data_IF_284874593322
#
_entry.id   IF_284874593322
#
_cell.length_a   1.000
_cell.length_b   1.000
_cell.length_c   1.000
_cell.angle_alpha   90.00
_cell.angle_beta   90.00
_cell.angle_gamma   90.00
#
_symmetry.space_group_name_H-M   'P 1'
#
loop_
_entity.id
_entity.type
_entity.pdbx_description
1 polymer ?
#
# COMPACT_ATOMS: atom_id res chain seq x y z
N UNK A 1 -42.48 54.33 22.00
CA UNK A 1 -42.37 52.83 21.26
C UNK A 1 -40.95 52.69 20.99
N UNK A 2 -40.40 51.25 21.44
CA UNK A 2 -38.78 50.95 21.35
C UNK A 2 -38.27 50.59 19.86
N UNK A 3 -37.05 50.40 19.52
CA UNK A 3 -36.84 49.77 18.73
C UNK A 3 -36.65 48.34 18.26
N UNK A 4 -37.01 48.29 17.00
CA UNK A 4 -37.16 46.98 16.00
C UNK A 4 -35.73 46.23 15.80
N UNK A 5 -35.39 45.63 16.95
CA UNK A 5 -34.07 45.34 16.20
C UNK A 5 -34.03 43.97 15.77
N UNK A 6 -33.59 43.97 14.24
CA UNK A 6 -33.79 43.35 13.41
C UNK A 6 -32.45 42.08 13.18
N UNK A 7 -32.86 40.66 14.41
CA UNK A 7 -31.77 39.75 14.26
C UNK A 7 -31.47 39.07 12.92
N UNK A 8 -30.39 38.45 13.08
CA UNK A 8 -29.72 37.53 12.28
C UNK A 8 -30.03 37.15 10.80
N UNK A 9 -29.05 36.78 10.02
CA UNK A 9 -28.96 35.74 9.09
C UNK A 9 -27.40 35.25 9.06
N UNK A 10 -27.30 34.37 9.86
CA UNK A 10 -26.17 33.38 10.18
C UNK A 10 -25.42 33.21 9.20
N UNK A 11 -24.12 33.07 9.00
CA UNK A 11 -23.56 33.10 7.71
C UNK A 11 -23.49 31.41 8.10
N UNK A 12 -24.10 30.92 6.89
CA UNK A 12 -23.78 29.30 6.93
C UNK A 12 -22.03 29.08 6.77
N UNK A 13 -21.99 28.48 7.97
CA UNK A 13 -20.22 28.04 7.94
C UNK A 13 -20.80 26.74 7.09
N UNK A 14 -19.84 26.28 6.01
CA UNK A 14 -20.05 24.94 5.03
C UNK A 14 -19.17 24.07 6.35
N UNK A 15 -19.88 23.31 6.72
CA UNK A 15 -19.71 21.87 7.04
C UNK A 15 -18.87 21.44 6.37
N UNK A 16 -17.23 21.21 7.08
CA UNK A 16 -16.33 20.60 6.52
C UNK A 16 -16.69 19.38 6.63
N UNK A 17 -17.09 18.62 5.66
CA UNK A 17 -17.40 17.08 5.77
C UNK A 17 -16.66 16.38 6.05
N UNK A 18 -15.85 16.31 6.99
CA UNK A 18 -15.20 15.12 7.57
C UNK A 18 -14.94 13.93 7.40
N UNK A 19 -14.45 12.60 7.13
CA UNK A 19 -14.59 11.08 7.42
C UNK A 19 -15.38 10.79 8.16
N UNK A 20 -15.79 11.57 9.10
CA UNK A 20 -16.54 11.16 10.72
C UNK A 20 -17.33 12.15 10.43
N UNK A 21 -18.72 11.92 11.30
CA UNK A 21 -19.97 13.10 11.58
C UNK A 21 -20.31 12.74 12.82
N UNK A 22 -21.38 13.86 12.95
CA UNK A 22 -22.01 13.92 14.27
C UNK A 22 -23.03 12.95 14.40
N UNK A 23 -23.39 11.82 14.06
CA UNK A 23 -24.31 10.98 13.76
C UNK A 23 -25.45 10.39 14.78
N UNK A 24 -24.57 10.71 16.05
CA UNK A 24 -25.44 11.16 17.06
C UNK A 24 -25.15 12.06 18.11
N UNK A 25 -26.25 13.15 18.15
CA UNK A 25 -26.31 14.05 19.20
C UNK A 25 -25.51 13.43 20.83
N UNK A 26 -26.34 12.74 21.01
CA UNK A 26 -26.43 11.75 22.37
C UNK A 26 -25.13 11.47 23.13
N UNK A 27 -24.50 11.30 23.12
CA UNK A 27 -23.11 11.19 23.21
C UNK A 27 -21.94 12.28 23.51
N UNK A 28 -22.35 13.68 22.27
CA UNK A 28 -21.64 14.63 22.51
C UNK A 28 -22.02 15.52 23.69
N UNK A 29 -21.28 16.08 24.57
CA UNK A 29 -21.09 17.13 25.28
C UNK A 29 -21.81 18.18 24.96
N UNK A 30 -22.42 19.20 25.68
CA UNK A 30 -22.66 20.71 25.13
C UNK A 30 -22.02 21.45 24.36
N UNK A 31 -22.05 21.87 23.17
CA UNK A 31 -20.71 22.56 22.46
C UNK A 31 -19.91 21.78 22.02
N UNK A 32 -19.90 20.64 21.82
CA UNK A 32 -19.03 19.74 21.76
C UNK A 32 -20.03 18.64 20.26
N UNK A 33 -18.60 18.71 19.08
CA UNK A 33 -19.16 17.84 17.62
C UNK A 33 -17.70 17.65 17.50
N UNK A 34 -18.05 16.84 16.16
CA UNK A 34 -16.88 16.44 15.33
C UNK A 34 -16.11 17.11 14.98
N UNK A 35 -16.30 18.21 14.58
CA UNK A 35 -15.73 19.27 14.14
C UNK A 35 -14.67 19.89 15.12
N UNK A 36 -14.84 20.33 16.44
CA UNK A 36 -14.29 20.46 17.54
C UNK A 36 -13.91 19.45 18.22
N UNK A 37 -13.86 18.04 17.96
CA UNK A 37 -13.11 17.20 18.98
C UNK A 37 -11.87 16.54 18.08
N UNK A 38 -12.16 16.87 16.50
CA UNK A 38 -10.81 16.93 15.80
C UNK A 38 -10.02 18.42 15.73
N UNK A 39 -10.07 19.18 16.33
CA UNK A 39 -9.22 20.24 15.66
C UNK A 39 -8.67 20.18 16.89
N UNK A 40 -6.93 20.58 16.49
CA UNK A 40 -5.81 20.28 16.44
C UNK A 40 -5.54 21.26 18.10
N UNK A 41 -6.31 22.59 18.17
CA UNK A 41 -6.32 23.73 18.85
C UNK A 41 -6.94 23.94 20.32
N UNK A 42 -8.03 22.75 19.93
CA UNK A 42 -9.03 22.86 21.28
C UNK A 42 -8.43 21.79 22.42
N UNK A 43 -8.69 22.74 23.54
CA UNK A 43 -8.26 22.09 24.52
C UNK A 43 -9.24 21.13 25.68
N UNK A 44 -9.17 19.68 25.46
CA UNK A 44 -9.85 18.30 26.36
C UNK A 44 -10.22 18.88 27.88
N UNK A 45 -9.06 19.57 28.42
CA UNK A 45 -9.01 20.06 30.01
C UNK A 45 -10.10 20.53 30.85
N UNK A 46 -10.99 20.90 29.23
CA UNK A 46 -12.27 21.71 29.91
C UNK A 46 -13.65 21.03 30.47
N UNK A 47 -13.59 19.47 29.53
CA UNK A 47 -14.40 18.42 29.79
C UNK A 47 -13.84 17.28 31.06
N UNK A 48 -15.14 17.28 31.81
CA UNK A 48 -14.93 16.30 32.36
C UNK A 48 -14.63 14.99 32.02
N UNK A 49 -14.24 14.28 33.07
CA UNK A 49 -13.65 12.78 33.01
C UNK A 49 -15.24 12.11 32.62
N UNK A 50 -16.17 11.98 33.11
CA UNK A 50 -17.50 11.20 32.72
C UNK A 50 -17.38 11.78 31.13
N UNK A 51 -17.46 12.97 31.07
CA UNK A 51 -18.34 13.58 29.81
C UNK A 51 -17.39 12.98 28.21
N UNK A 52 -15.87 13.09 29.27
CA UNK A 52 -14.76 12.12 27.90
C UNK A 52 -15.23 10.49 27.94
N UNK A 53 -15.46 9.63 28.87
CA UNK A 53 -16.03 8.66 29.08
C UNK A 53 -17.54 8.28 28.37
N UNK A 54 -17.86 9.15 28.13
CA UNK A 54 -19.36 8.80 27.71
C UNK A 54 -19.07 9.06 26.30
N UNK A 55 -18.02 10.22 25.14
CA UNK A 55 -17.94 10.38 24.21
C UNK A 55 -17.18 9.28 23.93
N UNK A 56 -16.41 8.94 24.25
CA UNK A 56 -15.31 7.73 24.05
C UNK A 56 -16.14 5.88 23.53
N UNK A 57 -16.89 6.15 24.05
CA UNK A 57 -18.25 4.93 24.69
C UNK A 57 -19.35 5.21 22.97
N UNK A 58 -19.48 6.43 23.22
CA UNK A 58 -20.62 6.76 21.91
C UNK A 58 -19.90 6.64 20.43
N UNK A 59 -18.63 6.80 20.75
CA UNK A 59 -18.09 6.58 19.30
C UNK A 59 -17.33 5.18 19.44
N UNK A 60 -17.40 4.27 20.21
CA UNK A 60 -17.08 3.07 20.16
C UNK A 60 -18.36 2.10 20.02
N UNK A 61 -19.42 3.08 19.95
CA UNK A 61 -20.53 2.09 19.93
C UNK A 61 -20.84 2.41 18.56
N UNK A 62 -20.72 3.19 17.86
CA UNK A 62 -21.37 3.79 16.67
C UNK A 62 -20.37 3.35 15.45
N UNK A 63 -18.67 3.62 15.77
CA UNK A 63 -18.02 2.71 14.75
C UNK A 63 -17.12 1.90 14.98
N UNK A 64 -17.72 1.12 16.19
CA UNK A 64 -16.72 -0.13 16.22
C UNK A 64 -15.71 -0.02 16.60
N UNK A 65 -14.55 -1.23 17.19
CA UNK A 65 -13.42 -1.06 17.52
C UNK A 65 -12.56 -0.50 15.90
N UNK A 66 -12.66 -1.16 14.96
CA UNK A 66 -12.25 -1.12 13.76
C UNK A 66 -12.07 0.54 12.85
N UNK A 67 -13.55 1.59 13.51
CA UNK A 67 -13.40 2.56 12.84
C UNK A 67 -13.23 3.63 14.20
N UNK A 68 -12.87 3.38 15.41
CA UNK A 68 -12.08 4.00 16.60
C UNK A 68 -10.36 3.72 16.35
N UNK A 69 -9.96 3.23 15.37
CA UNK A 69 -8.37 2.66 14.62
C UNK A 69 -8.47 3.62 13.89
N UNK A 70 -9.47 3.59 13.17
CA UNK A 70 -9.32 5.00 11.24
C UNK A 70 -9.04 6.27 12.00
N UNK A 71 -10.07 6.16 12.97
CA UNK A 71 -10.37 7.38 13.41
C UNK A 71 -9.21 8.11 14.27
N UNK A 72 -8.53 7.69 15.52
CA UNK A 72 -7.30 8.10 16.00
C UNK A 72 -6.30 8.13 14.90
N UNK A 73 -5.99 6.75 13.89
CA UNK A 73 -5.34 7.45 12.64
C UNK A 73 -5.45 9.22 12.05
N UNK A 74 -6.62 8.90 11.82
CA UNK A 74 -7.08 10.18 11.34
C UNK A 74 -6.80 11.40 12.30
N UNK A 75 -6.68 11.32 13.79
CA UNK A 75 -6.96 12.57 14.00
C UNK A 75 -5.16 13.01 14.30
N UNK A 76 -4.53 11.73 14.81
CA UNK A 76 -2.93 11.88 14.55
C UNK A 76 -2.17 12.57 13.37
N UNK A 77 -2.94 11.85 12.06
CA UNK A 77 -2.43 12.65 10.84
C UNK A 77 -2.63 13.99 10.85
N UNK A 78 -4.06 14.58 11.36
CA UNK A 78 -4.56 16.13 11.45
C UNK A 78 -3.71 16.67 12.50
N UNK A 79 -3.42 16.63 13.50
CA UNK A 79 -2.65 17.31 14.47
C UNK A 79 -1.18 17.09 13.97
N UNK A 80 -0.46 15.98 13.14
CA UNK A 80 0.69 16.08 12.47
C UNK A 80 0.96 17.07 11.29
N UNK A 81 0.17 17.12 10.66
CA UNK A 81 -0.27 18.01 9.89
C UNK A 81 -0.32 20.04 10.45
N UNK A 82 -0.85 19.76 11.12
CA UNK A 82 -1.18 21.12 12.06
C UNK A 82 -0.10 21.71 12.37
N UNK A 83 0.71 20.33 13.36
CA UNK A 83 1.80 20.82 13.90
C UNK A 83 2.52 21.09 13.02
N UNK A 84 3.29 20.47 11.91
CA UNK A 84 3.83 21.33 10.74
C UNK A 84 3.33 22.38 10.20
N UNK A 85 2.38 23.16 9.74
CA UNK A 85 1.82 24.08 9.16
C UNK A 85 2.11 25.03 10.12
N UNK A 86 1.90 24.65 11.31
CA UNK A 86 2.59 26.07 12.48
C UNK A 86 4.58 26.41 12.79
N UNK A 87 4.70 25.12 12.55
CA UNK A 87 6.81 25.07 12.23
C UNK A 87 7.02 25.68 11.02
N UNK A 88 6.02 25.70 10.03
CA UNK A 88 6.04 25.96 8.83
C UNK A 88 6.15 27.95 8.86
N UNK A 89 4.81 27.96 9.50
CA UNK A 89 4.50 29.41 9.81
C UNK A 89 5.35 29.99 10.53
N UNK A 90 6.25 29.60 11.22
CA UNK A 90 7.44 30.14 12.41
C UNK A 90 8.65 29.94 11.30
N UNK A 91 8.68 29.97 10.31
CA UNK A 91 10.27 29.65 9.46
C UNK A 91 11.01 28.32 10.06
N UNK A 92 10.58 27.43 10.43
CA UNK A 92 11.23 26.47 11.03
C UNK A 92 11.96 25.57 9.99
N UNK A 93 13.56 25.35 9.71
CA UNK A 93 13.52 24.80 8.72
C UNK A 93 12.98 22.86 8.61
N UNK A 94 13.06 22.34 7.56
CA UNK A 94 12.62 21.39 6.93
C UNK A 94 13.16 19.76 8.07
N UNK A 95 12.39 19.14 8.57
CA UNK A 95 13.58 17.96 9.33
C UNK A 95 14.68 17.77 8.49
N UNK A 96 15.63 16.92 9.09
CA UNK A 96 16.60 16.83 8.80
C UNK A 96 16.36 15.49 7.81
N UNK A 97 17.27 15.95 6.71
CA UNK A 97 17.14 15.18 5.73
C UNK A 97 17.97 13.30 6.04
N UNK A 98 17.00 12.50 5.97
CA UNK A 98 17.69 11.11 6.43
C UNK A 98 16.66 10.11 5.34
N UNK A 99 17.78 10.09 4.34
CA UNK A 99 17.19 8.95 2.77
C UNK A 99 16.76 7.43 3.57
N UNK A 100 15.18 7.53 2.64
CA UNK A 100 14.44 6.15 3.42
C UNK A 100 15.56 5.17 3.09
N UNK A 101 15.16 3.76 2.82
CA UNK A 101 16.01 2.43 3.07
C UNK A 101 15.83 1.77 1.78
N UNK A 102 14.86 2.78 0.97
CA UNK A 102 14.88 2.69 -0.19
C UNK A 102 15.93 2.97 -1.58
N UNK A 103 16.09 4.35 -1.02
CA UNK A 103 16.58 5.21 -1.54
C UNK A 103 17.90 4.91 -1.42
N UNK A 104 18.65 5.08 0.28
CA UNK A 104 19.97 4.00 0.05
C UNK A 104 20.46 3.59 -0.48
N UNK A 105 19.79 2.65 -0.62
CA UNK A 105 19.85 1.13 -1.32
C UNK A 105 20.13 1.39 -2.76
N UNK A 106 19.26 2.17 -3.58
CA UNK A 106 19.14 2.52 -4.64
C UNK A 106 20.97 3.50 -5.12
N UNK A 107 21.18 4.30 -4.20
CA UNK A 107 22.04 4.92 -4.25
C UNK A 107 23.60 3.66 -4.14
N UNK A 108 23.06 3.15 -3.44
CA UNK A 108 24.40 1.95 -3.70
C UNK A 108 24.93 0.94 -4.75
N UNK A 109 23.58 0.91 -5.22
CA UNK A 109 23.76 -0.56 -6.41
C UNK A 109 23.54 0.24 -7.54
N UNK A 110 22.98 0.96 -7.67
CA UNK A 110 22.09 1.85 -9.12
C UNK A 110 22.45 3.20 -9.33
N UNK A 111 23.04 3.82 -9.21
CA UNK A 111 22.90 5.24 -8.81
C UNK A 111 23.01 5.48 -10.76
N UNK A 112 23.57 5.11 -11.10
CA UNK A 112 23.87 5.12 -12.52
C UNK A 112 22.57 4.58 -13.56
N UNK A 113 22.54 3.28 -13.24
CA UNK A 113 21.89 1.87 -13.60
C UNK A 113 20.39 1.76 -13.47
N UNK A 114 19.75 1.36 -14.79
CA UNK A 114 18.46 1.11 -14.84
C UNK A 114 17.73 0.45 -13.53
N UNK A 115 16.90 0.24 -12.71
CA UNK A 115 16.40 -0.21 -11.49
C UNK A 115 15.05 -0.51 -11.52
N UNK A 116 14.29 -1.29 -10.78
CA UNK A 116 12.96 -1.44 -11.18
C UNK A 116 12.51 -3.08 -11.33
N UNK A 117 11.56 -3.49 -12.56
CA UNK A 117 11.33 -4.61 -12.84
C UNK A 117 10.87 -5.20 -14.00
N UNK A 118 11.41 -6.11 -14.49
CA UNK A 118 11.12 -6.85 -15.53
C UNK A 118 9.08 -6.54 -15.46
N UNK A 119 8.75 -6.74 -16.37
CA UNK A 119 6.80 -6.21 -16.36
C UNK A 119 6.24 -7.35 -17.81
N UNK A 120 5.44 -7.79 -17.78
CA UNK A 120 4.92 -8.50 -19.00
C UNK A 120 3.05 -8.22 -19.05
N UNK A 121 2.73 -7.80 -20.32
CA UNK A 121 1.72 -7.53 -20.86
C UNK A 121 1.12 -8.57 -21.24
N UNK A 122 -0.13 -8.91 -20.46
CA UNK A 122 -0.34 -9.94 -20.62
C UNK A 122 -2.60 -10.33 -21.38
N UNK A 123 -2.76 -8.77 -21.23
CA UNK A 123 -4.06 -8.35 -21.29
C UNK A 123 -3.89 -7.25 -22.22
N UNK A 124 -5.03 -6.45 -23.21
CA UNK A 124 -5.56 -5.53 -24.00
C UNK A 124 -4.99 -5.28 -25.29
N UNK A 125 -4.33 -6.58 -25.92
CA UNK A 125 -3.51 -6.36 -27.29
C UNK A 125 -4.39 -5.89 -27.92
N UNK A 126 -5.51 -5.63 -28.05
CA UNK A 126 -6.59 -5.58 -29.08
C UNK A 126 -6.97 -3.89 -29.35
N UNK A 127 -6.79 -3.14 -27.44
CA UNK A 127 -6.82 -1.97 -27.46
C UNK A 127 -5.61 -1.08 -26.96
N UNK A 128 -4.56 -0.77 -27.48
CA UNK A 128 -3.51 0.08 -27.31
C UNK A 128 -3.74 1.72 -26.45
N UNK A 129 -5.09 2.02 -26.76
CA UNK A 129 -5.51 3.27 -25.90
C UNK A 129 -5.94 3.27 -24.83
N UNK A 130 -6.61 1.64 -24.23
CA UNK A 130 -6.63 1.77 -22.93
C UNK A 130 -5.34 1.10 -22.10
N UNK A 131 -4.40 0.72 -22.96
CA UNK A 131 -2.89 0.51 -22.86
C UNK A 131 -2.25 1.37 -22.31
N UNK A 132 -2.24 2.34 -23.58
CA UNK A 132 -1.35 3.61 -22.82
C UNK A 132 -2.30 4.46 -21.36
N UNK A 133 -3.63 4.07 -21.49
CA UNK A 133 -4.03 4.95 -20.07
C UNK A 133 -3.21 3.97 -19.22
N UNK A 134 -3.47 2.51 -19.04
CA UNK A 134 -3.26 1.83 -17.90
C UNK A 134 -1.18 1.75 -17.39
N UNK A 135 -0.87 2.22 -18.92
CA UNK A 135 0.53 2.65 -18.12
C UNK A 135 0.93 3.91 -17.76
N UNK A 136 -0.19 5.15 -18.41
CA UNK A 136 0.29 6.43 -17.40
C UNK A 136 -0.16 6.23 -16.22
N UNK A 137 -1.41 5.66 -15.95
CA UNK A 137 -1.99 5.64 -14.29
C UNK A 137 -0.90 5.16 -13.38
N UNK A 138 -0.40 3.34 -13.99
CA UNK A 138 0.11 2.87 -13.14
C UNK A 138 1.50 3.49 -12.72
N UNK A 139 2.01 4.24 -13.35
CA UNK A 139 3.44 5.59 -13.48
C UNK A 139 3.17 6.24 -12.38
N UNK A 140 2.19 7.21 -12.60
CA UNK A 140 1.39 7.86 -11.37
C UNK A 140 1.20 7.16 -10.13
N UNK A 141 0.82 6.02 -10.03
CA UNK A 141 0.94 5.45 -8.66
C UNK A 141 2.55 4.49 -8.40
N UNK A 142 2.68 4.79 -9.40
CA UNK A 142 4.23 4.27 -8.41
C UNK A 142 5.23 5.62 -7.77
N UNK A 143 4.41 6.98 -8.03
CA UNK A 143 5.44 7.64 -7.92
C UNK A 143 4.82 8.40 -6.49
N UNK A 144 3.98 7.74 -6.34
CA UNK A 144 3.23 7.90 -4.52
C UNK A 144 4.43 7.59 -3.50
N UNK A 145 5.48 6.06 -3.64
CA UNK A 145 6.36 6.35 -2.87
C UNK A 145 7.49 7.31 -2.85
N UNK A 146 7.73 7.89 -3.45
CA UNK A 146 8.84 9.45 -3.49
C UNK A 146 7.92 10.54 -2.99
N UNK A 147 6.76 10.58 -3.42
CA UNK A 147 6.05 11.35 -2.82
C UNK A 147 5.74 11.62 -1.56
N UNK A 148 5.54 10.38 -0.74
CA UNK A 148 5.46 10.31 0.45
C UNK A 148 6.80 10.60 1.15
N UNK A 149 8.15 11.00 0.40
CA UNK A 149 9.27 11.54 0.77
C UNK A 149 9.24 12.66 1.08
N UNK A 150 8.95 13.20 -0.29
CA UNK A 150 8.59 15.14 -0.59
C UNK A 150 7.33 15.75 0.46
N UNK A 151 6.76 14.95 0.77
CA UNK A 151 5.34 15.59 1.78
C UNK A 151 6.31 15.26 3.55
N UNK A 152 7.25 14.30 3.84
CA UNK A 152 7.40 14.19 4.73
C UNK A 152 8.74 15.51 5.22
N UNK A 153 9.38 15.86 4.29
CA UNK A 153 10.42 17.09 3.95
C UNK A 153 9.64 18.21 3.75
N UNK A 154 8.59 18.38 3.82
CA UNK A 154 7.54 20.07 3.65
C UNK A 154 7.43 20.17 1.87
N UNK A 155 7.28 19.11 1.52
CA UNK A 155 7.78 19.53 0.06
C UNK A 155 8.73 19.65 -0.26
N UNK A 156 9.98 19.47 0.04
CA UNK A 156 11.06 19.72 -0.66
C UNK A 156 11.68 18.03 -1.17
N UNK A 157 11.81 18.27 -2.83
CA UNK A 157 12.45 16.95 -3.36
C UNK A 157 14.03 17.30 -3.33
N UNK A 158 14.90 16.32 -2.39
CA UNK A 158 16.33 16.34 -2.62
C UNK A 158 16.49 15.32 -4.16
N UNK A 159 18.19 15.60 -4.62
CA UNK A 159 18.28 15.14 -5.98
C UNK A 159 18.32 13.64 -5.57
N UNK A 160 18.84 13.10 -4.63
CA UNK A 160 18.51 11.49 -4.96
C UNK A 160 17.40 10.66 -4.85
N UNK A 161 16.18 11.54 -4.43
CA UNK A 161 14.94 11.62 -4.57
C UNK A 161 14.41 11.85 -6.38
N UNK A 162 14.79 12.74 -6.33
CA UNK A 162 14.40 13.58 -7.90
C UNK A 162 14.86 12.20 -8.97
N UNK A 163 16.58 12.33 -8.85
CA UNK A 163 16.93 10.99 -9.49
C UNK A 163 16.35 9.79 -9.77
N UNK A 164 16.61 9.24 -8.47
CA UNK A 164 15.32 7.89 -8.54
C UNK A 164 14.41 7.84 -9.13
N UNK A 165 13.15 9.13 -8.55
CA UNK A 165 12.18 8.96 -9.18
C UNK A 165 11.87 8.86 -11.00
N UNK A 166 13.16 9.76 -11.59
CA UNK A 166 13.07 9.66 -13.05
C UNK A 166 13.39 8.24 -13.42
N UNK A 167 14.47 7.38 -12.60
CA UNK A 167 15.15 6.25 -13.21
C UNK A 167 14.30 5.27 -13.11
N UNK A 168 13.34 5.16 -12.16
CA UNK A 168 12.78 3.86 -11.90
C UNK A 168 11.88 3.53 -12.90
N UNK A 169 11.69 2.35 -13.72
CA UNK A 169 10.94 1.92 -14.56
C UNK A 169 10.72 0.68 -14.05
N UNK A 170 9.05 0.21 -14.87
CA UNK A 170 9.22 -1.30 -15.76
C UNK A 170 8.96 -1.40 -16.48
N UNK A 171 10.34 -2.30 -17.11
CA UNK A 171 10.17 -2.36 -18.02
C UNK A 171 9.58 -3.84 -19.13
N UNK A 172 8.57 -2.60 -19.67
CA UNK A 172 7.27 -3.84 -20.42
C UNK A 172 7.52 -4.76 -21.72
N UNK A 173 7.61 -5.77 -21.47
CA UNK A 173 7.81 -6.81 -22.31
C UNK A 173 6.52 -7.16 -22.96
N UNK A 174 6.35 -6.45 -24.21
CA UNK A 174 5.13 -6.50 -24.61
C UNK A 174 5.34 -7.29 -26.23
N UNK A 175 4.91 -8.58 -26.23
CA UNK A 175 4.80 -9.85 -27.02
C UNK A 175 3.39 -9.79 -27.12
N UNK A 176 2.67 -9.91 -28.82
CA UNK A 176 1.49 -10.43 -29.20
C UNK A 176 1.24 -11.96 -28.61
N UNK A 177 1.83 -12.69 -29.05
CA UNK A 177 1.89 -14.14 -28.77
C UNK A 177 1.90 -14.33 -26.69
N UNK A 178 1.96 -13.19 -26.34
CA UNK A 178 1.76 -13.38 -24.41
C UNK A 178 -0.16 -12.69 -24.06
N UNK A 179 -0.11 -12.83 -25.10
CA UNK A 179 -2.41 -12.66 -24.63
C UNK A 179 -2.44 -13.55 -24.19
N UNK A 180 -2.82 -13.55 -22.74
CA UNK A 180 -3.92 -14.59 -21.72
C UNK A 180 -2.16 -15.70 -21.74
N UNK A 181 -1.43 -15.29 -21.91
CA UNK A 181 -0.20 -16.19 -21.69
C UNK A 181 -0.30 -17.07 -19.72
N UNK A 182 0.16 -18.14 -19.80
CA UNK A 182 0.16 -19.01 -18.23
C UNK A 182 1.23 -18.32 -17.55
N UNK A 183 1.36 -18.44 -16.24
CA UNK A 183 2.83 -18.10 -15.19
C UNK A 183 3.51 -18.70 -15.97
N UNK A 184 3.35 -20.33 -16.61
CA UNK A 184 4.37 -21.00 -16.83
C UNK A 184 4.90 -20.82 -18.16
N UNK A 185 3.92 -19.97 -19.31
CA UNK A 185 4.30 -19.49 -20.40
C UNK A 185 5.60 -18.19 -20.46
N UNK A 186 5.58 -17.32 -18.78
CA UNK A 186 5.92 -15.96 -18.45
C UNK A 186 6.91 -16.69 -18.11
N UNK A 187 7.21 -17.71 -17.30
CA UNK A 187 8.56 -17.79 -16.48
C UNK A 187 9.55 -18.48 -17.39
N UNK A 188 9.16 -19.15 -18.60
CA UNK A 188 10.27 -19.55 -19.45
C UNK A 188 10.30 -18.29 -20.42
N UNK A 189 9.66 -17.69 -20.79
CA UNK A 189 9.83 -16.26 -21.44
C UNK A 189 11.10 -15.41 -20.55
N UNK A 190 10.56 -15.32 -19.58
CA UNK A 190 11.43 -14.45 -18.36
C UNK A 190 13.00 -15.06 -18.25
N UNK A 191 13.24 -16.73 -18.54
CA UNK A 191 14.38 -17.24 -18.46
C UNK A 191 15.20 -17.44 -19.51
N UNK A 192 14.85 -17.09 -20.82
CA UNK A 192 15.03 -16.73 -21.61
C UNK A 192 15.79 -15.42 -22.17
N UNK A 193 14.97 -14.65 -21.69
CA UNK A 193 15.34 -12.79 -21.79
C UNK A 193 16.48 -12.69 -20.63
N UNK A 194 16.26 -13.88 -19.65
CA UNK A 194 17.70 -13.45 -18.69
C UNK A 194 19.27 -14.33 -19.60
N UNK A 195 18.69 -14.83 -20.57
CA UNK A 195 19.88 -15.61 -21.05
C UNK A 195 20.34 -14.54 -22.35
N UNK A 196 19.38 -14.24 -22.92
CA UNK A 196 19.78 -13.86 -23.99
C UNK A 196 20.38 -11.91 -23.43
N UNK A 197 20.35 -11.50 -22.56
CA UNK A 197 20.69 -10.59 -21.46
C UNK A 197 20.24 -9.33 -22.23
N UNK A 198 18.92 -9.47 -22.28
CA UNK A 198 17.91 -8.64 -22.99
C UNK A 198 17.45 -7.85 -21.61
N UNK A 199 17.34 -8.53 -20.53
CA UNK A 199 16.83 -7.92 -19.32
C UNK A 199 17.84 -6.90 -18.86
N UNK A 200 17.32 -5.73 -18.68
CA UNK A 200 18.38 -4.89 -17.60
C UNK A 200 19.53 -5.55 -16.50
N UNK A 201 20.64 -5.50 -15.96
CA UNK A 201 21.29 -6.06 -15.08
C UNK A 201 20.78 -5.83 -13.49
N UNK A 202 19.92 -4.69 -13.69
CA UNK A 202 19.49 -4.23 -12.39
C UNK A 202 18.34 -4.51 -12.10
N UNK A 203 17.61 -5.49 -12.79
CA UNK A 203 16.15 -5.65 -12.93
C UNK A 203 16.14 -7.30 -13.11
N UNK A 204 17.48 -7.96 -13.26
CA UNK A 204 17.18 -9.58 -13.28
C UNK A 204 17.03 -10.13 -11.70
N UNK A 205 15.93 -10.59 -11.21
CA UNK A 205 15.63 -11.12 -10.44
C UNK A 205 14.67 -11.92 -10.72
N UNK A 206 14.46 -13.30 -9.26
CA UNK A 206 13.95 -14.19 -9.69
C UNK A 206 12.66 -14.17 -9.70
N UNK A 207 11.89 -13.23 -9.82
CA UNK A 207 10.72 -12.58 -9.87
C UNK A 207 10.77 -11.57 -11.00
N UNK A 208 9.44 -11.33 -11.53
CA UNK A 208 9.01 -10.58 -12.30
C UNK A 208 7.68 -10.07 -12.19
N UNK A 209 7.24 -8.76 -12.55
CA UNK A 209 5.70 -8.54 -12.68
C UNK A 209 4.66 -8.93 -13.86
N UNK A 210 3.44 -8.92 -13.74
CA UNK A 210 2.44 -9.40 -14.84
C UNK A 210 0.79 -7.88 -14.55
N UNK A 211 0.89 -7.85 -15.52
CA UNK A 211 -0.72 -6.69 -16.36
C UNK A 211 -1.59 -7.83 -16.81
N UNK A 212 -1.84 -8.43 -15.75
CA UNK A 212 -2.94 -9.85 -16.13
C UNK A 212 -4.68 -8.92 -16.19
N UNK A 213 -5.62 -9.44 -16.71
CA UNK A 213 -6.58 -8.99 -16.82
C UNK A 213 -7.31 -8.14 -15.38
N UNK A 214 -6.70 -8.71 -14.64
CA UNK A 214 -8.01 -8.30 -13.14
C UNK A 214 -6.73 -7.29 -12.80
N UNK A 215 -5.67 -7.55 -12.79
CA UNK A 215 -4.48 -6.13 -12.69
C UNK A 215 -4.89 -4.68 -13.47
N UNK A 216 -5.21 -4.76 -14.78
CA UNK A 216 -5.57 -4.31 -15.59
C UNK A 216 -6.90 -3.30 -15.10
N UNK A 217 -7.81 -4.25 -14.94
CA UNK A 217 -9.18 -3.58 -14.61
C UNK A 217 -9.35 -3.09 -13.23
N UNK A 218 -8.32 -3.32 -12.44
CA UNK A 218 -8.39 -2.68 -10.79
C UNK A 218 -7.64 -1.59 -11.02
N UNK A 219 -6.73 -1.59 -12.18
CA UNK A 219 -5.91 0.00 -12.14
C UNK A 219 -7.14 1.28 -13.24
N UNK A 220 -7.30 0.59 -14.43
CA UNK A 220 -8.78 1.48 -15.25
C UNK A 220 -9.60 1.74 -14.75
N UNK A 221 -10.43 1.08 -13.60
CA UNK A 221 -11.69 1.20 -12.99
C UNK A 221 -11.61 2.43 -12.27
N UNK A 222 -10.62 3.07 -11.56
CA UNK A 222 -10.59 4.37 -10.79
C UNK A 222 -10.26 5.57 -11.58
N UNK A 223 -11.28 5.98 -11.01
CA UNK A 223 -11.46 7.09 -11.44
C UNK A 223 -10.00 8.41 -11.02
N UNK A 224 -9.25 9.86 -11.76
CA UNK A 224 -8.20 10.10 -11.37
C UNK A 224 -8.13 10.68 -9.78
N UNK A 225 -9.58 11.15 -9.77
CA UNK A 225 -9.37 11.31 -8.12
C UNK A 225 -9.23 10.11 -7.03
N UNK A 226 -9.57 9.14 -7.31
CA UNK A 226 -9.82 7.70 -6.58
C UNK A 226 -7.93 7.19 -6.79
N UNK A 227 -7.37 7.95 -7.70
CA UNK A 227 -6.10 7.41 -7.46
C UNK A 227 -5.33 7.60 -5.88
N UNK A 228 -4.50 6.67 -6.27
CA UNK A 228 -3.44 6.75 -4.71
C UNK A 228 -3.02 7.36 -4.49
N UNK A 229 -2.33 7.98 -3.55
CA UNK A 229 -2.26 9.28 -3.02
C UNK A 229 -1.04 8.91 -1.32
N UNK A 230 -0.22 10.20 -1.34
CA UNK A 230 0.24 10.18 0.37
C UNK A 230 -0.68 9.70 1.17
N UNK A 231 -1.90 10.06 1.20
CA UNK A 231 -3.13 10.09 2.07
C UNK A 231 -3.91 9.00 2.46
N UNK A 232 -3.55 8.08 0.81
CA UNK A 232 -4.26 6.39 1.28
C UNK A 232 -3.74 5.79 2.15
N UNK A 233 -4.51 4.92 2.68
CA UNK A 233 -5.15 3.95 3.57
C UNK A 233 -3.97 3.01 3.20
N UNK A 234 -2.67 2.48 4.26
CA UNK A 234 -1.89 1.57 3.84
C UNK A 234 -3.11 0.10 4.27
N UNK A 235 -2.98 -0.66 3.53
CA UNK A 235 -3.67 -2.05 3.66
C UNK A 235 -4.68 -2.26 3.14
N UNK A 236 -5.03 -1.51 2.26
CA UNK A 236 -6.24 -1.53 1.78
C UNK A 236 -6.73 -2.85 0.59
N UNK A 237 -7.82 -3.24 0.71
CA UNK A 237 -8.15 -4.85 -0.22
C UNK A 237 -8.42 -4.11 -1.44
N UNK A 238 -9.08 -2.76 -2.01
CA UNK A 238 -9.19 -1.89 -3.15
C UNK A 238 -8.43 -1.89 -3.98
N UNK A 239 -7.02 -1.63 -3.43
CA UNK A 239 -5.63 -1.19 -4.24
C UNK A 239 -4.86 -1.72 -5.32
N UNK A 240 -5.09 -0.54 -6.38
CA UNK A 240 -4.79 -1.16 -7.36
C UNK A 240 -3.49 -1.98 -7.55
N UNK A 241 -3.18 -2.87 -8.09
CA UNK A 241 -2.27 -4.22 -7.99
C UNK A 241 -1.41 -4.40 -9.27
N UNK A 242 -0.14 -5.52 -9.61
CA UNK A 242 0.24 -6.09 -10.30
C UNK A 242 0.27 -7.45 -9.56
N UNK A 243 0.39 -8.76 -10.76
CA UNK A 243 0.69 -9.47 -10.28
C UNK A 243 2.30 -10.10 -10.10
N UNK A 244 3.08 -10.50 -9.32
CA UNK A 244 4.14 -10.56 -9.04
C UNK A 244 4.14 -12.39 -9.22
N UNK A 245 5.10 -12.78 -10.03
CA UNK A 245 4.94 -14.11 -10.76
C UNK A 245 6.34 -14.66 -10.32
N UNK A 246 6.65 -15.53 -9.65
CA UNK A 246 7.96 -15.87 -9.38
C UNK A 246 9.05 -16.91 -9.90
N UNK A 247 9.91 -17.29 -10.28
CA UNK A 247 10.50 -17.50 -11.34
C UNK A 247 10.23 -19.00 -11.18
N UNK A 248 10.54 -19.73 -10.11
CA UNK A 248 10.30 -21.20 -9.78
C UNK A 248 8.26 -21.32 -9.54
N UNK A 249 7.79 -22.65 -10.27
CA UNK A 249 6.58 -22.60 -9.92
C UNK A 249 6.20 -23.45 -8.68
N UNK A 250 6.86 -24.13 -8.19
CA UNK A 250 7.29 -24.89 -6.67
C UNK A 250 8.46 -24.35 -6.38
N UNK A 251 8.47 -24.47 -4.74
CA UNK A 251 9.51 -24.74 -4.20
C UNK A 251 9.83 -26.26 -4.04
N UNK A 252 11.08 -26.72 -4.04
CA UNK A 252 11.91 -27.44 -3.39
C UNK A 252 13.31 -27.58 -3.29
N UNK A 253 12.60 -26.69 -1.49
CA UNK A 253 13.87 -25.65 -0.65
C UNK A 253 15.42 -27.16 -0.51
N UNK A 254 15.34 -28.14 -0.87
CA UNK A 254 15.87 -29.03 -0.54
C UNK A 254 16.82 -30.13 -1.16
N UNK A 255 16.38 -29.71 -2.58
CA UNK A 255 17.25 -30.77 -3.82
C UNK A 255 16.89 -31.80 -4.00
N UNK A 256 16.97 -32.65 -2.51
CA UNK A 256 17.27 -33.81 -2.63
C UNK A 256 15.41 -34.67 -2.14
N UNK A 257 15.94 -36.16 -2.30
CA UNK A 257 14.87 -37.13 -2.54
C UNK A 257 14.51 -37.56 -1.10
N UNK A 258 15.36 -37.16 0.08
CA UNK A 258 15.51 -37.19 1.13
C UNK A 258 14.46 -36.39 2.62
N UNK A 259 14.05 -35.30 2.02
CA UNK A 259 12.88 -34.52 2.37
C UNK A 259 11.42 -34.71 2.27
N UNK A 260 11.07 -35.78 2.96
CA UNK A 260 9.69 -36.56 3.08
C UNK A 260 8.91 -35.19 3.26
N UNK A 261 7.79 -35.11 1.87
CA UNK A 261 6.86 -33.61 1.86
C UNK A 261 5.63 -34.89 2.80
N UNK A 262 5.63 -33.05 4.07
CA UNK A 262 4.92 -33.80 4.87
C UNK A 262 3.61 -32.55 4.70
N UNK A 263 2.11 -32.82 3.80
CA UNK A 263 1.23 -31.86 3.61
C UNK A 263 1.01 -31.42 4.65
N UNK A 264 0.85 -31.86 6.37
CA UNK A 264 0.27 -31.04 7.28
C UNK A 264 1.53 -30.10 7.88
N UNK A 265 2.61 -30.39 7.28
CA UNK A 265 3.71 -29.56 8.54
C UNK A 265 3.52 -28.07 8.34
N UNK A 266 3.20 -27.45 9.07
CA UNK A 266 2.67 -25.71 9.06
C UNK A 266 4.19 -25.19 9.14
N UNK A 267 4.91 -25.73 9.34
CA UNK A 267 6.47 -25.81 9.06
C UNK A 267 7.56 -25.71 7.38
N UNK A 268 6.65 -26.42 6.71
CA UNK A 268 7.34 -26.46 5.27
C UNK A 268 6.87 -25.86 4.16
N UNK A 269 7.98 -24.91 3.80
CA UNK A 269 7.29 -23.45 3.16
C UNK A 269 6.81 -24.08 1.53
N UNK A 270 7.11 -25.55 1.48
CA UNK A 270 6.06 -26.47 0.24
C UNK A 270 4.37 -25.73 0.00
N UNK A 271 3.76 -26.00 1.76
CA UNK A 271 2.90 -25.70 2.04
C UNK A 271 2.53 -24.15 1.97
N UNK A 272 3.20 -23.31 2.35
CA UNK A 272 2.51 -22.31 1.91
C UNK A 272 3.17 -21.18 0.85
N UNK A 273 4.11 -21.80 0.08
CA UNK A 273 4.42 -20.94 -1.48
C UNK A 273 3.61 -20.67 -2.32
N UNK A 274 3.67 -19.30 -2.66
CA UNK A 274 2.82 -19.04 -3.89
C UNK A 274 3.60 -18.34 -5.11
N UNK A 275 3.30 -19.16 -6.13
CA UNK A 275 4.26 -18.26 -7.40
C UNK A 275 3.58 -17.60 -8.06
N UNK A 276 2.61 -17.14 -7.51
CA UNK A 276 1.86 -16.07 -8.18
C UNK A 276 0.81 -15.21 -7.46
N UNK A 277 1.15 -14.33 -7.15
CA UNK A 277 0.55 -13.37 -5.97
C UNK A 277 0.23 -11.98 -6.31
N UNK A 278 -0.47 -11.24 -5.45
CA UNK A 278 -0.98 -9.92 -5.87
C UNK A 278 0.02 -8.64 -5.28
N UNK A 279 0.59 -8.10 -5.64
CA UNK A 279 0.90 -6.63 -4.63
C UNK A 279 0.37 -5.25 -5.06
N UNK A 280 0.51 -4.34 -4.32
CA UNK A 280 -0.18 -2.83 -4.41
C UNK A 280 0.49 -2.25 -5.46
N UNK A 281 0.23 -1.21 -6.26
CA UNK A 281 1.50 -0.78 -7.59
C UNK A 281 2.32 0.24 -6.34
N UNK A 282 1.44 0.65 -5.62
CA UNK A 282 2.46 2.23 -4.92
C UNK A 282 3.31 1.48 -3.75
N UNK A 283 3.24 0.30 -3.67
CA UNK A 283 4.47 -0.32 -2.79
C UNK A 283 5.48 -0.77 -3.41
N UNK A 284 5.23 -0.71 -5.06
CA UNK A 284 6.80 -1.48 -5.41
C UNK A 284 7.93 -1.02 -5.53
N UNK A 285 8.12 0.49 -5.93
CA UNK A 285 9.40 0.73 -5.48
C UNK A 285 10.10 0.98 -4.29
N UNK A 286 9.15 1.16 -3.22
CA UNK A 286 9.74 1.57 -1.84
C UNK A 286 9.78 0.05 -0.88
N UNK A 287 8.57 -0.73 -1.15
CA UNK A 287 8.65 -2.14 -0.19
C UNK A 287 9.50 -3.46 -1.07
N UNK A 288 8.83 -3.65 -2.21
CA UNK A 288 8.79 -4.96 -3.02
C UNK A 288 10.19 -4.63 -3.27
N UNK A 289 10.90 -3.99 -4.02
CA UNK A 289 11.99 -3.58 -4.35
C UNK A 289 13.17 -3.59 -3.36
N UNK A 290 12.97 -2.51 -2.59
CA UNK A 290 14.20 -2.67 -1.60
C UNK A 290 14.41 -3.75 -1.22
N UNK A 291 13.13 -4.84 -0.57
CA UNK A 291 13.59 -6.30 0.33
C UNK A 291 13.86 -7.12 -0.86
N UNK A 292 13.73 -7.35 -2.40
CA UNK A 292 14.41 -7.62 -3.41
C UNK A 292 15.97 -7.60 -3.31
N UNK A 293 15.58 -6.50 -3.56
CA UNK A 293 17.25 -5.88 -4.06
C UNK A 293 18.22 -6.03 -3.08
N UNK A 294 17.85 -5.91 -1.77
CA UNK A 294 18.83 -6.22 -0.67
C UNK A 294 19.15 -7.60 -0.56
N UNK A 295 18.42 -8.15 -0.99
CA UNK A 295 18.43 -9.65 -0.70
C UNK A 295 18.52 -10.02 0.50
N UNK A 296 17.73 -9.61 1.11
CA UNK A 296 17.64 -9.18 2.66
C UNK A 296 16.11 -11.31 3.11
N UNK A 297 15.84 -10.96 2.01
CA UNK A 297 15.06 -12.92 2.26
C UNK A 297 15.06 -13.39 1.10
N UNK A 298 14.58 -14.68 1.27
CA UNK A 298 14.38 -15.97 0.69
C UNK A 298 13.47 -15.64 0.05
N UNK A 299 13.00 -15.66 -1.11
CA UNK A 299 11.44 -15.31 -2.08
C UNK A 299 10.49 -16.10 -1.55
N UNK A 300 10.66 -17.20 -1.23
CA UNK A 300 9.53 -18.34 -0.36
C UNK A 300 9.17 -17.55 0.90
N UNK A 301 9.70 -16.82 1.62
CA UNK A 301 9.47 -16.13 3.09
C UNK A 301 8.48 -15.17 2.22
N UNK A 302 8.11 -14.30 1.32
CA UNK A 302 7.08 -13.25 0.75
C UNK A 302 6.18 -14.13 0.59
N UNK A 303 5.62 -15.22 0.36
CA UNK A 303 4.06 -15.60 0.23
C UNK A 303 3.86 -15.90 1.34
N UNK A 304 4.37 -16.22 2.71
CA UNK A 304 3.45 -17.10 3.63
C UNK A 304 2.24 -16.55 3.96
N UNK A 305 2.33 -14.73 4.26
CA UNK A 305 1.32 -14.47 4.42
C UNK A 305 -0.07 -13.62 3.22
N UNK A 306 0.14 -14.40 2.41
CA UNK A 306 -1.04 -13.87 1.45
C UNK A 306 -1.49 -15.17 0.40
N UNK A 307 -2.84 -15.14 -0.28
CA UNK A 307 -3.17 -15.90 -0.97
C UNK A 307 -3.22 -16.98 -2.09
N UNK A 308 -1.94 -15.44 -2.68
CA UNK A 308 -1.69 -16.16 -3.91
C UNK A 308 -2.80 -16.05 -5.15
N UNK A 309 -2.26 -15.74 -6.26
CA UNK A 309 -3.56 -15.84 -7.57
C UNK A 309 -3.91 -16.74 -8.37
N UNK A 310 -4.95 -17.18 -9.16
CA UNK A 310 -4.76 -17.97 -9.57
C UNK A 310 -5.32 -17.68 -11.31
N UNK A 311 -5.39 -16.66 -11.55
CA UNK A 311 -5.91 -15.66 -12.88
C UNK A 311 -4.70 -16.20 -13.98
N UNK A 312 -3.60 -16.79 -13.81
CA UNK A 312 -2.51 -16.89 -14.71
C UNK A 312 -2.23 -18.65 -14.70
N UNK A 313 -3.73 -19.33 -14.70
CA UNK A 313 -3.34 -20.84 -14.16
C UNK A 313 -2.81 -21.10 -12.95
N UNK A 314 -2.79 -22.51 -12.43
CA UNK A 314 -2.20 -23.44 -11.62
C UNK A 314 -2.55 -23.10 -10.31
N UNK A 315 -2.67 -24.11 -9.49
CA UNK A 315 -3.39 -24.25 -8.65
C UNK A 315 -2.37 -23.28 -6.73
N UNK A 316 -3.18 -23.22 -6.20
CA UNK A 316 -2.93 -22.58 -5.05
C UNK A 316 -3.09 -23.77 -3.85
N UNK A 317 -1.56 -23.74 -2.74
CA UNK A 317 -2.27 -24.68 -1.49
C UNK A 317 -3.08 -24.05 -0.92
N UNK A 318 -3.86 -24.79 0.02
CA UNK A 318 -4.84 -24.21 0.89
C UNK A 318 -4.05 -24.22 2.11
N UNK A 319 -3.44 -23.04 2.19
CA UNK A 319 -3.03 -22.67 3.54
C UNK A 319 -3.74 -21.85 4.33
N UNK A 320 -3.67 -22.42 6.18
CA UNK A 320 -4.18 -22.04 7.03
C UNK A 320 -3.37 -21.15 7.90
N UNK A 321 -3.44 -19.88 8.09
CA UNK A 321 -3.14 -19.12 9.04
C UNK A 321 -3.81 -18.83 10.20
N UNK A 322 -3.40 -18.47 11.47
CA UNK A 322 -4.25 -18.08 12.22
C UNK A 322 -4.94 -16.75 12.51
N UNK A 323 -4.04 -16.03 11.75
CA UNK A 323 -4.46 -14.59 11.33
C UNK A 323 -4.87 -14.56 9.45
N UNK A 324 -5.36 -15.57 9.20
CA UNK A 324 -6.07 -15.50 7.80
C UNK A 324 -4.79 -14.78 6.57
N UNK A 325 -5.31 -15.06 5.45
CA UNK A 325 -4.42 -14.76 4.40
C UNK A 325 -4.85 -13.16 4.23
N UNK A 326 -4.07 -12.54 3.55
CA UNK A 326 -4.26 -11.26 2.83
C UNK A 326 -4.71 -11.32 1.22
N UNK A 327 -5.36 -10.52 0.68
CA UNK A 327 -5.34 -10.78 -0.51
C UNK A 327 -4.07 -9.71 -1.13
N UNK A 328 -3.38 -9.04 -1.15
CA UNK A 328 -2.67 -7.87 -1.49
C UNK A 328 -1.22 -8.28 -0.27
N UNK A 329 -0.10 -8.96 -1.32
CA UNK A 329 1.07 -8.23 -0.41
C UNK A 329 1.87 -6.87 -0.25
N UNK A 330 1.62 -6.56 0.93
CA UNK A 330 1.83 -5.30 1.73
C UNK A 330 3.27 -5.31 1.85
N UNK A 331 3.99 -5.94 2.30
CA UNK A 331 4.98 -6.48 3.01
C UNK A 331 5.27 -7.24 3.99
N UNK A 332 6.56 -7.51 5.22
CA UNK A 332 6.45 -8.59 5.65
C UNK A 332 5.98 -8.06 6.91
N UNK A 333 6.04 -7.03 7.76
CA UNK A 333 5.13 -6.66 8.79
C UNK A 333 3.70 -7.43 8.79
N UNK A 334 3.26 -8.00 10.34
CA UNK A 334 1.79 -8.33 10.41
C UNK A 334 0.87 -7.30 10.10
N UNK A 335 -0.37 -7.46 9.71
CA UNK A 335 -1.28 -6.13 8.74
C UNK A 335 -1.66 -5.81 10.35
N UNK A 336 -2.68 -5.04 10.57
CA UNK A 336 -3.59 -4.35 11.54
C UNK A 336 -4.66 -5.51 11.89
N UNK A 337 -5.03 -5.86 11.22
CA UNK A 337 -5.67 -7.36 11.44
C UNK A 337 -5.15 -8.67 11.99
N UNK A 338 -4.02 -8.92 11.56
CA UNK A 338 -3.30 -9.56 12.04
C UNK A 338 -2.85 -9.64 13.39
N UNK A 339 -2.67 -8.29 13.47
CA UNK A 339 -1.99 -8.11 14.99
C UNK A 339 -3.58 -8.03 16.09
N UNK A 340 -4.48 -7.44 15.61
CA UNK A 340 -5.55 -7.72 16.16
C UNK A 340 -5.96 -9.17 16.64
N UNK A 341 -6.14 -10.08 15.53
CA UNK A 341 -5.97 -11.21 15.71
C UNK A 341 -5.64 -11.90 17.36
N UNK A 342 -3.75 -11.94 16.59
CA UNK A 342 -2.86 -12.24 17.56
C UNK A 342 -3.45 -11.51 18.76
N UNK A 343 -3.75 -10.61 19.04
CA UNK A 343 -4.09 -9.72 20.54
C UNK A 343 -4.98 -10.49 21.14
N UNK A 344 -6.23 -10.78 20.22
CA UNK A 344 -7.46 -11.79 20.67
C UNK A 344 -7.46 -13.53 21.05
N UNK A 345 -6.61 -13.76 20.50
CA UNK A 345 -5.70 -15.21 20.88
C UNK A 345 -4.92 -15.89 21.91
N UNK A 346 -3.89 -14.32 22.38
CA UNK A 346 -3.22 -14.05 23.57
C UNK A 346 -4.49 -13.95 24.59
N UNK A 347 -5.11 -13.84 24.45
CA UNK A 347 -6.34 -13.16 25.61
C UNK A 347 -5.91 -12.04 25.98
N UNK A 348 -5.43 -11.04 25.27
CA UNK A 348 -5.18 -9.31 25.25
C UNK A 348 -6.29 -8.38 24.20
#
# INVERSE_FOLDING_TARGET
>A
MPPEVAQSSDSKRKSDNGPFSDASSSYWPEGWSWARYSDPEVDFSTLSEEEKDKMRQGLQEMLGDDGMGRMALYLRKKMSEWEDKKLQEQGAPPPEYKAPDFLKQWQKRHPDGPWGFVAFRTALYDDEQKWTEFKRRVRCILQVAFDQVVEQHRGHEYEDVAKARKSFELNWIEDRELDGASAETLRKRHIELKKEEDAPTGMNYNMFLCASPEAVESVLLLDDDNLPTTKSSFWRDDAPFLLVIMEEAELNPHGGEENEYDPNDPNDERNWYKSVFKVPVEIIPNNLWDLIDRAFMQPTRLTRGVKGSTELGGTMPENYTPEGLAELWWGVAPSPQALKKRRILRGL
#
